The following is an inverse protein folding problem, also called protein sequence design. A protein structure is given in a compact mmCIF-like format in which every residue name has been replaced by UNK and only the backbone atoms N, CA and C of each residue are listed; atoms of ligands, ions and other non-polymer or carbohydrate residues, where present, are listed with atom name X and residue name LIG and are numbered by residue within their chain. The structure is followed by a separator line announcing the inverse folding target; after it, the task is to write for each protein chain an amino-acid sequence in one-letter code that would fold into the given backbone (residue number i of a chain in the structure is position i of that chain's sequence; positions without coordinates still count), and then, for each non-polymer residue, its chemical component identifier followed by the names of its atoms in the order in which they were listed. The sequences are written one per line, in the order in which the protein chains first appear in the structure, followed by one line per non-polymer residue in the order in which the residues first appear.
data_IF_929961202156
#
_entry.id   IF_929961202156
#
_cell.length_a   1.000
_cell.length_b   1.000
_cell.length_c   1.000
_cell.angle_alpha   90.00
_cell.angle_beta   90.00
_cell.angle_gamma   90.00
#
_symmetry.space_group_name_H-M   'P 1'
#
loop_
_entity.id
_entity.type
_entity.pdbx_description
1 polymer ?
#
# COMPACT_ATOMS: atom_id res chain seq x y z
N UNK A 1 21.10 -0.90 16.18
CA UNK A 1 19.78 -0.28 15.99
C UNK A 1 18.94 -0.29 16.71
N UNK A 2 17.71 1.08 16.74
CA UNK A 2 16.38 0.72 16.95
C UNK A 2 15.89 0.05 16.00
N UNK A 3 14.62 -0.66 16.13
CA UNK A 3 14.04 -1.36 15.00
C UNK A 3 13.11 -0.05 14.25
N UNK A 4 12.43 -0.15 13.39
CA UNK A 4 11.26 0.55 13.18
C UNK A 4 10.06 0.56 14.19
N UNK A 5 9.61 -0.53 14.00
CA UNK A 5 8.30 -0.96 15.51
C UNK A 5 9.07 -0.37 16.73
N UNK A 6 10.27 -0.21 17.42
CA UNK A 6 10.54 0.19 18.47
C UNK A 6 10.67 1.96 18.42
N UNK A 7 11.05 2.23 17.17
CA UNK A 7 10.94 3.58 17.01
C UNK A 7 9.29 4.50 17.00
N UNK A 8 8.69 4.00 16.33
CA UNK A 8 7.05 4.39 16.23
C UNK A 8 6.58 4.18 17.49
N UNK A 9 6.76 3.13 18.26
CA UNK A 9 6.04 3.07 19.71
C UNK A 9 6.99 4.34 20.55
N UNK A 10 7.77 5.18 20.42
CA UNK A 10 8.62 6.08 20.84
C UNK A 10 7.60 7.28 20.35
N UNK A 11 7.16 7.41 18.92
CA UNK A 11 6.48 8.34 18.36
C UNK A 11 5.00 8.08 19.13
N UNK A 12 4.53 7.37 18.88
CA UNK A 12 3.18 6.90 19.54
C UNK A 12 2.66 7.51 21.37
N UNK A 13 4.34 8.12 22.18
CA UNK A 13 4.11 8.38 23.44
C UNK A 13 3.70 9.61 23.25
N UNK A 14 3.96 10.52 22.14
CA UNK A 14 3.61 12.01 21.75
C UNK A 14 2.16 11.99 20.92
N UNK A 15 1.79 11.61 20.15
CA UNK A 15 1.46 11.24 18.92
C UNK A 15 -0.05 10.99 19.59
N UNK A 16 -0.88 12.32 20.44
CA UNK A 16 -1.80 12.06 21.69
C UNK A 16 -3.36 12.44 20.67
N UNK A 17 -3.13 13.50 19.53
CA UNK A 17 -4.16 13.70 18.89
C UNK A 17 -5.15 13.14 18.27
N UNK A 18 -6.52 12.92 18.17
CA UNK A 18 -7.04 11.53 17.49
C UNK A 18 -6.86 11.40 16.26
N UNK A 19 -6.60 12.87 15.46
CA UNK A 19 -6.44 12.55 13.83
C UNK A 19 -5.30 11.95 13.95
N UNK A 20 -4.64 11.46 14.81
CA UNK A 20 -3.26 10.69 14.87
C UNK A 20 -3.71 8.62 14.32
N UNK A 21 -5.11 8.73 14.74
CA UNK A 21 -5.18 7.33 15.11
C UNK A 21 -4.23 6.44 16.05
N UNK A 22 -3.31 7.13 16.66
CA UNK A 22 -2.21 5.88 17.42
C UNK A 22 -0.98 5.91 16.69
N UNK A 23 -1.03 6.24 15.66
CA UNK A 23 -0.01 6.03 14.57
C UNK A 23 -0.46 4.38 14.32
N UNK A 24 -1.70 3.64 13.75
CA UNK A 24 -1.64 2.68 13.95
C UNK A 24 -2.91 2.10 12.43
N UNK A 25 -2.98 3.20 11.66
CA UNK A 25 -3.36 3.68 10.48
C UNK A 25 -2.87 3.98 9.29
N UNK A 26 -2.83 3.68 7.88
CA UNK A 26 -2.34 4.83 6.88
C UNK A 26 -2.42 6.11 6.54
N UNK A 27 -3.15 6.89 7.24
CA UNK A 27 -3.22 8.52 6.91
C UNK A 27 -3.83 8.77 8.46
N UNK A 28 -3.10 10.23 9.07
CA UNK A 28 -3.72 11.00 9.69
C UNK A 28 -5.31 11.35 9.23
N UNK A 29 -6.08 11.46 9.94
CA UNK A 29 -7.94 12.22 9.80
C UNK A 29 -8.03 12.96 10.57
N UNK A 30 -7.77 14.72 10.13
CA UNK A 30 -8.21 15.97 10.73
C UNK A 30 -9.81 16.20 10.77
N UNK A 31 -10.21 16.34 11.49
CA UNK A 31 -11.61 16.87 11.64
C UNK A 31 -11.30 18.99 11.08
N UNK A 32 -12.23 19.06 10.43
CA UNK A 32 -11.75 20.56 9.78
C UNK A 32 -13.47 20.77 9.38
N UNK A 33 -14.14 21.43 10.31
CA UNK A 33 -15.80 22.20 10.00
C UNK A 33 -16.37 21.05 9.83
N UNK A 34 -16.87 20.63 8.42
CA UNK A 34 -17.63 19.44 8.04
C UNK A 34 -17.16 18.69 7.37
N UNK A 35 -15.89 18.62 7.31
CA UNK A 35 -15.27 18.38 6.34
C UNK A 35 -13.94 17.50 7.04
N UNK A 36 -13.55 16.33 6.70
CA UNK A 36 -12.20 15.19 7.28
C UNK A 36 -11.44 15.39 5.75
N UNK A 37 -10.35 15.92 6.38
CA UNK A 37 -8.72 15.59 5.40
C UNK A 37 -8.45 14.65 6.10
N UNK A 38 -7.49 14.44 5.20
CA UNK A 38 -6.70 12.91 4.99
C UNK A 38 -5.13 13.49 4.87
N UNK A 39 -4.07 12.82 5.23
CA UNK A 39 -2.88 13.47 5.02
C UNK A 39 -2.29 11.76 5.22
N UNK A 40 -1.40 11.88 4.46
CA UNK A 40 -0.59 10.80 4.71
C UNK A 40 1.00 11.49 3.99
N UNK A 41 2.26 10.26 4.48
CA UNK A 41 3.29 10.96 4.09
C UNK A 41 4.45 9.65 3.99
N UNK A 42 5.10 9.32 2.67
CA UNK A 42 5.63 8.52 2.20
C UNK A 42 6.77 8.68 1.97
N UNK A 43 8.07 8.11 1.94
CA UNK A 43 9.70 8.43 1.74
C UNK A 43 9.99 7.04 0.65
N UNK A 44 10.67 7.24 0.25
CA UNK A 44 11.47 6.50 -1.19
C UNK A 44 12.92 6.73 -1.01
N UNK A 45 13.48 5.85 -0.44
CA UNK A 45 15.42 6.00 -0.09
C UNK A 45 15.84 4.91 -1.53
N UNK A 46 16.97 5.52 -2.12
CA UNK A 46 17.89 4.87 -3.06
C UNK A 46 18.15 3.57 -2.37
N UNK A 47 18.35 2.51 -3.11
CA UNK A 47 19.16 0.87 -2.26
C UNK A 47 18.11 0.69 -1.93
N UNK A 48 16.73 1.12 -1.28
CA UNK A 48 15.33 0.60 -0.61
C UNK A 48 14.38 0.44 -1.58
N UNK A 49 13.94 1.09 -1.92
CA UNK A 49 12.91 1.49 -2.36
C UNK A 49 13.10 1.37 -4.30
N UNK A 50 13.67 2.22 -4.70
CA UNK A 50 14.21 2.00 -5.71
C UNK A 50 15.75 1.71 -6.57
N UNK A 51 15.97 1.08 -7.20
CA UNK A 51 17.63 1.39 -7.59
C UNK A 51 18.61 2.07 -8.09
N UNK A 52 19.52 2.43 -7.85
CA UNK A 52 20.30 3.90 -8.38
C UNK A 52 20.50 3.85 -9.81
N UNK A 53 20.34 3.07 -11.20
CA UNK A 53 19.93 2.79 -12.05
C UNK A 53 18.39 3.00 -12.93
N UNK A 54 17.45 2.90 -11.57
CA UNK A 54 16.03 3.06 -11.65
C UNK A 54 15.84 4.20 -12.65
N UNK A 55 14.90 4.15 -13.99
CA UNK A 55 14.20 5.13 -14.80
C UNK A 55 13.61 6.70 -13.79
N UNK A 56 14.43 7.49 -13.53
CA UNK A 56 13.66 8.84 -12.49
C UNK A 56 12.56 9.29 -12.59
N UNK A 57 11.23 8.43 -14.14
CA UNK A 57 10.07 8.44 -14.22
C UNK A 57 9.63 7.72 -13.47
N UNK A 58 9.63 6.54 -13.27
CA UNK A 58 9.06 5.22 -12.84
C UNK A 58 9.47 5.55 -11.32
N UNK A 59 10.44 6.25 -10.76
CA UNK A 59 10.69 6.76 -9.61
C UNK A 59 9.54 7.61 -8.86
N UNK A 60 9.70 8.70 -9.53
CA UNK A 60 8.38 9.68 -9.76
C UNK A 60 6.83 8.98 -9.80
N UNK A 61 6.56 7.88 -10.17
CA UNK A 61 5.41 7.95 -10.54
C UNK A 61 5.09 7.10 -9.12
N UNK A 62 5.93 5.86 -9.11
CA UNK A 62 6.16 5.02 -7.70
C UNK A 62 5.98 5.73 -6.43
N UNK A 63 6.88 6.63 -6.49
CA UNK A 63 6.50 7.96 -4.81
C UNK A 63 5.09 8.86 -4.91
N UNK A 64 4.46 9.12 -6.05
CA UNK A 64 3.04 9.29 -6.05
C UNK A 64 1.80 8.42 -5.46
N UNK A 65 1.84 6.92 -6.41
CA UNK A 65 1.24 6.23 -6.76
C UNK A 65 1.27 5.35 -4.97
N UNK A 66 2.11 5.43 -4.25
CA UNK A 66 2.18 4.56 -2.83
C UNK A 66 1.71 6.02 -2.50
N UNK A 67 2.01 7.08 -1.70
CA UNK A 67 1.27 7.82 -1.17
C UNK A 67 -0.42 8.09 -1.50
N UNK A 68 -1.01 7.89 -2.84
CA UNK A 68 -2.28 8.33 -3.13
C UNK A 68 -3.21 6.36 -2.74
N UNK A 69 -2.07 5.34 -2.87
CA UNK A 69 -2.51 4.04 -2.28
C UNK A 69 -3.14 4.88 -0.83
N UNK A 70 -2.68 4.79 0.16
CA UNK A 70 -3.15 5.58 1.51
C UNK A 70 -4.61 6.49 1.43
N UNK A 71 -4.25 7.50 0.62
CA UNK A 71 -5.61 8.03 0.43
C UNK A 71 -6.62 7.48 -0.06
N UNK A 72 -6.37 6.35 -1.07
CA UNK A 72 -7.38 5.12 -1.63
C UNK A 72 -8.36 4.64 -0.30
N UNK A 73 -7.06 3.83 0.45
CA UNK A 73 -7.68 3.20 1.66
C UNK A 73 -8.20 3.96 2.82
N UNK A 74 -8.36 5.25 2.46
CA UNK A 74 -9.36 6.21 3.39
C UNK A 74 -10.40 6.34 2.55
N UNK A 75 -10.62 6.51 1.22
CA UNK A 75 -12.05 6.78 0.39
C UNK A 75 -11.54 7.83 -0.17
N UNK A 76 -10.53 8.54 0.17
CA UNK A 76 -10.73 10.09 -0.02
C UNK A 76 -10.43 10.24 -1.61
N UNK A 77 -10.60 11.83 -1.36
CA UNK A 77 -10.72 12.69 -2.79
C UNK A 77 -9.01 13.24 -3.01
N UNK A 78 -8.71 13.47 -3.84
CA UNK A 78 -6.62 13.90 -3.43
C UNK A 78 -7.67 15.28 -3.95
N UNK A 79 -6.78 16.34 -3.22
CA UNK A 79 -6.76 17.65 -3.26
C UNK A 79 -5.27 17.95 -4.05
N UNK A 80 -4.39 17.57 -3.66
CA UNK A 80 -2.69 17.84 -4.02
C UNK A 80 -1.53 17.09 -3.39
N UNK A 81 -0.63 17.69 -3.38
CA UNK A 81 0.76 16.86 -2.83
C UNK A 81 1.84 17.90 -2.48
N UNK A 82 2.46 17.35 -1.46
CA UNK A 82 3.85 18.52 -1.38
C UNK A 82 5.15 17.69 -1.48
N UNK A 83 6.34 17.91 -2.24
CA UNK A 83 7.15 17.24 -2.86
C UNK A 83 8.68 17.19 -2.05
N UNK A 84 9.33 16.97 -0.79
CA UNK A 84 10.42 16.82 -0.53
C UNK A 84 11.25 16.18 -1.39
N UNK A 85 12.31 17.08 -1.79
CA UNK A 85 12.90 16.46 -2.92
C UNK A 85 15.18 16.53 -2.63
N UNK A 86 15.67 15.49 -2.98
CA UNK A 86 17.10 16.36 -2.68
C UNK A 86 17.69 16.01 -4.07
N UNK A 87 18.04 17.43 -4.53
CA UNK A 87 18.27 18.14 -5.73
C UNK A 87 19.95 16.78 -5.57
N UNK A 88 20.91 16.18 -6.79
CA UNK A 88 21.50 15.48 -6.97
C UNK A 88 22.16 15.75 -8.87
N UNK A 89 21.82 15.09 -9.44
CA UNK A 89 22.32 14.80 -11.00
C UNK A 89 21.55 15.32 -11.79
N UNK A 90 21.66 16.75 -12.16
CA UNK A 90 20.64 17.64 -13.10
C UNK A 90 19.92 16.52 -14.32
N UNK A 91 20.39 15.61 -15.13
CA UNK A 91 19.70 15.40 -15.93
C UNK A 91 18.47 14.11 -15.37
N UNK A 92 18.95 13.31 -14.30
CA UNK A 92 18.07 12.78 -13.03
C UNK A 92 16.82 13.78 -12.69
N UNK A 93 17.12 14.95 -12.64
CA UNK A 93 16.53 15.26 -11.85
C UNK A 93 15.16 16.08 -12.08
N UNK A 94 15.87 16.65 -13.68
CA UNK A 94 14.65 17.20 -14.64
C UNK A 94 14.01 15.72 -15.42
N UNK A 95 14.22 14.55 -15.30
CA UNK A 95 13.50 13.31 -15.81
C UNK A 95 12.88 13.31 -14.63
N UNK A 96 12.76 12.94 -13.61
CA UNK A 96 11.97 12.88 -12.59
C UNK A 96 11.12 13.76 -12.58
N UNK A 97 11.32 15.23 -12.79
CA UNK A 97 10.32 16.60 -12.84
C UNK A 97 9.19 15.90 -14.00
N UNK A 98 9.61 15.55 -15.10
CA UNK A 98 8.92 15.24 -16.42
C UNK A 98 8.39 13.90 -15.98
N UNK A 99 8.46 13.49 -15.35
CA UNK A 99 7.77 12.09 -14.55
C UNK A 99 6.33 11.98 -13.90
N UNK A 100 7.29 13.31 -12.65
CA UNK A 100 6.19 13.59 -11.89
C UNK A 100 5.18 14.65 -12.46
N UNK A 101 5.23 15.12 -13.24
CA UNK A 101 4.00 16.12 -14.49
C UNK A 101 3.08 14.83 -14.93
N UNK A 102 3.69 13.74 -15.44
CA UNK A 102 2.83 12.80 -15.92
C UNK A 102 2.28 12.12 -14.97
N UNK A 103 2.52 11.67 -14.00
CA UNK A 103 1.84 10.71 -12.93
C UNK A 103 0.93 11.86 -12.37
N UNK A 104 1.34 13.22 -11.80
CA UNK A 104 -0.06 13.94 -11.55
C UNK A 104 -0.85 14.22 -12.40
N UNK A 105 -0.38 14.52 -13.10
CA UNK A 105 -1.60 14.69 -14.87
C UNK A 105 -2.48 13.57 -15.01
N UNK A 106 -2.14 12.26 -15.02
CA UNK A 106 -2.84 10.92 -14.88
C UNK A 106 -3.31 10.69 -13.48
N UNK A 107 -3.55 11.00 -12.21
CA UNK A 107 -4.28 11.11 -11.49
C UNK A 107 -5.16 12.86 -11.19
N UNK A 108 -4.96 13.42 -12.11
CA UNK A 108 -5.59 14.68 -11.83
C UNK A 108 -5.37 15.46 -10.28
N UNK A 109 -4.19 15.70 -9.92
CA UNK A 109 -3.98 16.08 -8.51
C UNK A 109 -2.49 17.03 -8.84
N UNK A 110 -2.70 17.77 -8.32
CA UNK A 110 -2.15 19.35 -7.89
C UNK A 110 -0.65 19.09 -7.15
N UNK A 111 0.29 19.88 -7.48
CA UNK A 111 1.29 19.69 -7.10
C UNK A 111 1.20 20.85 -5.92
N UNK A 112 1.35 21.21 -4.90
CA UNK A 112 0.86 22.31 -4.67
C UNK A 112 1.90 22.90 -3.42
N UNK A 113 3.22 22.07 -3.39
CA UNK A 113 4.70 22.92 -3.06
C UNK A 113 5.41 22.27 -2.33
N UNK A 114 6.54 22.37 -1.64
CA UNK A 114 7.08 21.16 -0.96
C UNK A 114 8.95 21.73 -0.71
N UNK A 115 9.89 20.93 -0.28
CA UNK A 115 11.24 21.39 -0.16
C UNK A 115 11.74 20.80 -1.09
N UNK A 116 13.25 21.17 -1.25
CA UNK A 116 14.16 21.39 -2.12
C UNK A 116 15.30 21.52 -0.86
N UNK A 117 16.32 20.41 -0.87
CA UNK A 117 17.74 20.83 -0.78
C UNK A 117 18.60 19.83 -1.45
N UNK A 118 19.88 20.71 -1.51
CA UNK A 118 21.27 19.85 -2.30
C UNK A 118 21.77 17.95 -1.16
N UNK A 119 21.48 17.65 -2.20
CA UNK A 119 22.45 15.89 -1.94
C UNK A 119 23.72 16.61 -1.48
N UNK A 120 24.50 16.03 -0.52
CA UNK A 120 26.12 16.07 -0.54
C UNK A 120 26.27 14.59 -0.55
N UNK A 121 25.49 13.73 0.06
CA UNK A 121 25.81 12.15 -0.39
C UNK A 121 26.21 11.61 -1.59
N UNK A 122 25.54 10.28 -1.58
CA UNK A 122 26.27 9.41 -3.23
C UNK A 122 24.29 8.79 -3.07
N UNK A 123 23.20 8.77 -2.42
CA UNK A 123 22.40 8.58 -2.31
C UNK A 123 21.03 9.28 -2.43
N UNK A 124 20.19 9.06 -3.02
CA UNK A 124 18.69 10.09 -2.90
C UNK A 124 17.74 9.92 -2.25
N UNK A 125 17.29 10.22 -1.04
CA UNK A 125 15.49 10.14 -0.10
C UNK A 125 14.51 11.16 -1.14
N UNK A 126 13.31 10.47 -0.90
CA UNK A 126 12.65 11.22 -1.86
C UNK A 126 11.35 11.37 -0.47
N UNK A 127 10.34 12.37 -0.43
CA UNK A 127 9.42 12.22 0.42
C UNK A 127 8.10 13.30 -0.61
N UNK A 128 7.00 12.50 -0.15
CA UNK A 128 5.85 13.18 -0.74
C UNK A 128 4.64 13.34 0.31
N UNK A 129 4.44 14.22 0.40
CA UNK A 129 2.76 14.32 1.51
C UNK A 129 1.43 14.41 0.60
N UNK A 130 0.94 13.45 0.84
CA UNK A 130 -0.51 13.79 -0.02
C UNK A 130 -1.91 13.95 0.66
N UNK A 131 -2.56 14.98 -0.21
CA UNK A 131 -4.02 15.58 0.96
C UNK A 131 -4.90 15.08 0.21
N UNK A 132 -5.93 14.67 0.82
CA UNK A 132 -7.71 14.21 0.34
C UNK A 132 -8.58 15.15 1.08
N UNK A 133 -9.54 14.84 0.83
CA UNK A 133 -10.60 14.80 1.38
C UNK A 133 -11.63 13.68 1.81
N UNK A 134 -11.99 13.13 2.53
CA UNK A 134 -13.22 12.12 2.35
C UNK A 134 -13.99 12.36 1.79
N UNK A 135 -14.78 10.77 0.76
CA UNK A 135 -15.92 11.15 0.90
C UNK A 135 -17.17 10.18 1.71
N UNK A 136 -16.66 9.64 2.55
CA UNK A 136 -17.62 9.14 3.47
C UNK A 136 -17.08 8.97 4.65
N UNK A 137 -18.29 9.33 5.96
CA UNK A 137 -18.42 9.28 6.99
C UNK A 137 -18.94 7.99 7.55
N UNK A 138 -18.29 7.31 8.66
CA UNK A 138 -16.81 7.27 9.42
C UNK A 138 -15.82 7.03 8.14
N UNK A 139 -14.22 7.68 8.38
CA UNK A 139 -13.34 7.53 7.50
C UNK A 139 -12.96 5.86 7.91
N UNK A 140 -12.72 5.07 6.59
CA UNK A 140 -12.45 3.36 6.65
C UNK A 140 -10.73 3.78 7.71
N UNK A 141 -10.95 2.78 8.35
CA UNK A 141 -9.46 2.57 9.52
C UNK A 141 -9.17 0.93 9.12
N UNK A 142 -7.78 0.54 9.19
CA UNK A 142 -7.64 -1.04 9.38
C UNK A 142 -7.99 -1.25 11.03
N UNK A 143 -8.34 -0.56 11.84
CA UNK A 143 -9.29 -0.88 13.03
C UNK A 143 -11.14 -0.83 12.37
N UNK A 144 -11.66 -1.81 13.01
CA UNK A 144 -13.42 -1.96 12.45
C UNK A 144 -14.09 -3.20 12.05
N UNK A 145 -13.09 -3.72 11.70
CA UNK A 145 -13.17 -5.38 11.37
C UNK A 145 -14.40 -6.48 12.50
N UNK A 146 -15.30 -6.86 11.99
CA UNK A 146 -16.47 -7.50 12.49
C UNK A 146 -16.09 -9.26 12.36
N UNK A 147 -16.84 -10.32 13.48
CA UNK A 147 -16.49 -11.63 13.44
C UNK A 147 -17.26 -11.85 12.18
N UNK A 148 -17.40 -12.53 11.28
CA UNK A 148 -18.00 -12.94 9.85
C UNK A 148 -17.91 -12.26 8.43
N UNK A 149 -17.29 -10.93 8.92
CA UNK A 149 -16.57 -10.51 7.55
C UNK A 149 -16.07 -10.71 6.95
N UNK A 150 -16.07 -11.09 5.64
CA UNK A 150 -15.20 -11.39 4.44
C UNK A 150 -14.25 -10.93 4.29
N UNK A 151 -13.13 -10.72 4.14
CA UNK A 151 -11.74 -10.02 3.66
C UNK A 151 -11.87 -10.29 2.56
N UNK A 152 -11.19 -9.26 1.47
CA UNK A 152 -11.41 -8.89 0.25
C UNK A 152 -9.90 -8.52 -0.22
N UNK A 153 -9.42 -8.29 -1.25
CA UNK A 153 -8.01 -8.10 -1.98
C UNK A 153 -8.87 -7.40 -3.43
N UNK A 154 -8.63 -6.07 -4.04
CA UNK A 154 -8.67 -5.78 -4.83
C UNK A 154 -7.19 -6.12 -5.93
N UNK A 155 -7.73 -5.98 -7.32
CA UNK A 155 -7.22 -6.15 -8.58
C UNK A 155 -6.36 -8.28 -8.38
N UNK A 156 -4.99 -8.34 -8.62
CA UNK A 156 -4.08 -9.05 -8.74
C UNK A 156 -2.81 -9.01 -7.55
N UNK A 157 -2.11 -10.15 -6.85
CA UNK A 157 -1.11 -9.68 -5.93
C UNK A 157 0.03 -10.54 -6.62
N UNK A 158 1.45 -10.09 -6.18
CA UNK A 158 2.65 -10.75 -6.83
C UNK A 158 3.22 -10.29 -8.04
N UNK A 159 2.49 -9.35 -8.90
CA UNK A 159 2.88 -8.96 -9.67
C UNK A 159 4.01 -7.89 -9.87
N UNK A 160 4.29 -6.92 -8.69
CA UNK A 160 5.13 -6.42 -8.34
C UNK A 160 6.31 -6.94 -7.69
N UNK A 161 6.34 -8.42 -7.12
CA UNK A 161 7.35 -9.52 -6.78
C UNK A 161 8.04 -10.31 -8.06
N UNK A 162 7.06 -10.06 -9.27
CA UNK A 162 7.60 -11.03 -10.33
C UNK A 162 8.48 -10.18 -11.40
N UNK A 163 7.98 -8.35 -11.25
CA UNK A 163 8.50 -7.61 -11.80
C UNK A 163 9.99 -7.02 -11.26
N UNK A 164 9.95 -6.95 -10.13
CA UNK A 164 11.46 -6.85 -9.44
C UNK A 164 12.28 -7.83 -9.76
N UNK A 165 12.16 -9.23 -9.74
CA UNK A 165 12.51 -10.14 -9.61
C UNK A 165 13.21 -9.99 -11.36
N UNK A 166 12.74 -9.80 -12.25
CA UNK A 166 12.89 -9.72 -13.85
C UNK A 166 14.01 -8.51 -13.93
N UNK A 167 13.56 -7.57 -13.09
CA UNK A 167 14.30 -6.32 -13.45
C UNK A 167 15.67 -6.66 -12.49
N UNK A 168 16.15 -7.13 -11.36
CA UNK A 168 17.03 -7.19 -10.81
C UNK A 168 17.51 -8.54 -11.62
N UNK A 169 17.45 -9.15 -12.30
CA UNK A 169 17.84 -10.33 -13.05
C UNK A 169 18.75 -9.44 -14.56
N UNK A 170 18.13 -8.56 -14.59
CA UNK A 170 18.85 -7.41 -15.40
C UNK A 170 17.85 -7.49 -16.79
N UNK A 171 16.50 -7.73 -17.00
CA UNK A 171 15.68 -7.65 -17.82
C UNK A 171 14.97 -6.34 -17.35
N UNK A 172 15.14 -5.31 -18.07
CA UNK A 172 14.16 -3.99 -18.37
C UNK A 172 13.48 -3.14 -18.75
N UNK A 173 12.32 -4.89 -19.57
CA UNK A 173 11.24 -4.56 -20.57
C UNK A 173 10.60 -5.35 -20.27
N UNK A 174 10.13 -5.67 -19.20
CA UNK A 174 9.28 -7.03 -19.45
C UNK A 174 7.85 -6.82 -19.21
N UNK A 175 7.22 -6.07 -19.86
CA UNK A 175 5.78 -5.46 -19.67
C UNK A 175 4.98 -5.49 -18.75
N UNK A 176 3.98 -6.09 -18.65
CA UNK A 176 2.99 -6.01 -16.96
C UNK A 176 3.25 -5.75 -15.90
N UNK A 177 4.23 -6.81 -15.32
CA UNK A 177 5.20 -7.25 -14.41
C UNK A 177 5.73 -6.08 -13.82
N UNK A 178 6.86 -5.76 -15.17
CA UNK A 178 7.82 -4.52 -14.68
C UNK A 178 6.93 -2.87 -14.37
N UNK A 179 5.97 -2.91 -14.98
CA UNK A 179 5.16 -1.80 -14.63
C UNK A 179 4.42 -2.01 -13.34
N UNK A 180 3.90 -3.03 -13.03
CA UNK A 180 2.70 -3.37 -11.50
C UNK A 180 4.27 -2.97 -10.79
N UNK A 181 5.14 -2.96 -10.69
CA UNK A 181 6.27 -3.03 -9.82
C UNK A 181 7.13 -1.18 -9.71
N UNK A 182 7.18 -1.10 -11.19
CA UNK A 182 7.97 0.58 -11.43
C UNK A 182 6.70 1.38 -11.31
N UNK A 183 5.41 1.14 -11.98
CA UNK A 183 4.45 2.34 -11.80
C UNK A 183 2.69 1.52 -11.43
N UNK A 184 2.90 1.49 -10.31
CA UNK A 184 1.88 0.68 -9.30
C UNK A 184 0.73 1.30 -9.58
N UNK A 185 -0.62 0.75 -9.57
CA UNK A 185 -1.91 1.49 -9.72
C UNK A 185 -2.80 2.13 -8.53
N UNK A 186 -2.76 3.26 -7.84
CA UNK A 186 -3.74 3.76 -6.58
C UNK A 186 -5.00 3.24 -6.78
N UNK A 187 -5.52 2.68 -6.08
CA UNK A 187 -7.17 2.34 -5.91
C UNK A 187 -7.86 3.34 -5.84
N UNK A 188 -7.65 4.77 -6.20
CA UNK A 188 -8.64 5.70 -5.80
C UNK A 188 -10.01 5.58 -6.09
N UNK A 189 -10.80 5.43 -6.81
CA UNK A 189 -12.17 4.89 -7.45
C UNK A 189 -12.53 4.21 -6.73
N UNK A 190 -12.07 2.72 -6.89
CA UNK A 190 -12.22 1.33 -5.92
C UNK A 190 -12.50 1.84 -4.31
N UNK A 191 -11.66 2.91 -4.08
CA UNK A 191 -11.60 3.07 -2.11
C UNK A 191 -13.02 4.03 -1.74
N UNK A 192 -13.23 5.19 -2.66
CA UNK A 192 -13.96 5.85 -2.90
C UNK A 192 -15.39 5.12 -2.86
N UNK A 193 -15.57 3.85 -3.51
CA UNK A 193 -17.22 3.02 -3.96
C UNK A 193 -17.02 2.34 -2.60
N UNK A 194 -15.93 2.02 -1.89
CA UNK A 194 -15.89 0.97 -0.92
C UNK A 194 -16.12 1.21 0.38
N UNK A 195 -15.83 2.62 0.53
CA UNK A 195 -15.68 3.65 1.53
C UNK A 195 -17.05 3.54 2.61
N UNK A 196 -18.38 3.55 1.62
CA UNK A 196 -19.56 3.59 2.24
C UNK A 196 -19.82 2.39 3.00
N UNK A 197 -19.07 1.26 2.86
CA UNK A 197 -19.60 -0.45 3.08
C UNK A 197 -18.56 -1.27 3.52
N UNK A 198 -17.46 -0.84 3.92
CA UNK A 198 -16.52 -1.85 4.66
C UNK A 198 -16.67 -1.56 5.89
N UNK A 199 -16.20 -1.98 6.74
CA UNK A 199 -16.01 -2.11 7.87
C UNK A 199 -14.62 -1.85 8.73
N UNK A 200 -13.38 -2.43 7.53
CA UNK A 200 -12.08 -2.02 7.75
C UNK A 200 -11.75 -1.72 6.63
N UNK A 201 -10.23 -0.96 6.33
CA UNK A 201 -9.61 -0.68 5.12
C UNK A 201 -8.79 -0.57 5.07
N UNK A 202 -7.71 -0.71 4.33
CA UNK A 202 -6.24 -0.41 3.88
C UNK A 202 -5.52 -0.76 2.78
N UNK A 203 -4.39 -0.32 2.61
CA UNK A 203 -3.79 -0.46 0.92
C UNK A 203 -2.85 -2.04 1.74
N UNK A 204 -2.14 -2.37 0.52
CA UNK A 204 -1.01 -3.65 0.55
C UNK A 204 -0.39 -3.20 0.19
N UNK A 205 0.93 -2.79 1.13
CA UNK A 205 2.34 -1.93 0.76
C UNK A 205 3.60 -2.35 1.23
N UNK A 206 3.23 -3.46 2.29
CA UNK A 206 3.97 -4.81 2.80
C UNK A 206 4.02 -6.02 2.42
N UNK A 207 2.85 -6.22 1.53
CA UNK A 207 2.03 -7.67 1.29
C UNK A 207 1.45 -7.84 2.34
N UNK A 208 0.16 -9.00 1.47
CA UNK A 208 -1.11 -9.25 2.24
C UNK A 208 -1.09 -9.86 3.76
N UNK A 209 -0.44 -10.80 3.53
CA UNK A 209 -0.07 -11.42 4.93
C UNK A 209 0.05 -10.82 6.55
N UNK A 210 1.46 -9.54 6.14
CA UNK A 210 1.61 -8.57 7.24
C UNK A 210 0.36 -7.30 7.34
N UNK A 211 -0.21 -7.28 6.61
CA UNK A 211 -1.04 -6.36 6.57
C UNK A 211 -2.37 -6.50 7.09
N UNK A 212 -2.73 -7.91 6.89
CA UNK A 212 -3.87 -8.62 7.61
C UNK A 212 -3.89 -8.58 8.61
N UNK A 213 -2.31 -9.35 8.84
CA UNK A 213 -1.90 -9.03 10.95
C UNK A 213 -2.23 -7.60 10.91
N UNK A 214 -1.91 -6.50 10.76
CA UNK A 214 -1.77 -5.32 11.46
C UNK A 214 -3.52 -4.53 11.40
N UNK A 215 -4.21 -5.57 10.17
CA UNK A 215 -5.98 -5.09 10.36
C UNK A 215 -6.27 -5.88 11.56
N UNK A 216 -6.05 -7.39 11.75
CA UNK A 216 -6.28 -8.38 13.08
C UNK A 216 -6.00 -7.59 14.36
N UNK A 217 -4.63 -7.08 14.43
CA UNK A 217 -4.38 -6.62 15.35
C UNK A 217 -5.13 -5.26 15.97
N UNK A 218 -5.03 -4.32 14.75
CA UNK A 218 -6.11 -2.82 14.67
C UNK A 218 -7.25 -2.89 15.64
N UNK A 219 -7.63 -4.24 15.00
CA UNK A 219 -9.30 -4.99 15.31
C UNK A 219 -9.55 -5.74 16.35
N UNK A 220 -8.30 -6.20 17.19
CA UNK A 220 -8.41 -7.22 18.20
C UNK A 220 -9.04 -8.19 17.99
N UNK A 221 -9.10 -8.56 16.50
CA UNK A 221 -9.59 -9.75 16.17
C UNK A 221 -8.53 -11.08 15.06
N UNK A 222 -9.62 -11.92 15.04
CA UNK A 222 -8.24 -12.96 13.91
C UNK A 222 -8.76 -12.85 12.52
N UNK A 223 -7.54 -12.77 11.21
CA UNK A 223 -8.12 -12.76 10.45
C UNK A 223 -7.43 -14.43 10.23
N UNK A 224 -8.11 -14.65 8.94
CA UNK A 224 -8.03 -16.53 8.75
C UNK A 224 -8.43 -15.71 6.85
N UNK A 225 -6.88 -16.32 5.81
CA UNK A 225 -6.19 -16.20 4.83
C UNK A 225 -6.53 -17.41 4.19
N UNK A 226 -7.22 -17.76 2.97
CA UNK A 226 -7.38 -18.49 2.34
C UNK A 226 -5.96 -18.64 1.49
N UNK A 227 -5.17 -19.20 1.11
CA UNK A 227 -4.14 -19.12 -0.12
C UNK A 227 -4.72 -19.56 -1.13
N UNK A 228 -5.79 -20.56 -1.28
CA UNK A 228 -6.20 -21.39 -2.62
C UNK A 228 -6.96 -19.54 -3.47
N UNK A 229 -7.38 -18.98 -2.36
CA UNK A 229 -8.35 -17.78 -2.82
C UNK A 229 -7.40 -16.61 -3.55
N UNK A 230 -6.12 -16.26 -3.16
CA UNK A 230 -5.04 -15.58 -3.93
C UNK A 230 -5.40 -15.25 -5.10
N UNK A 231 -5.71 -13.99 -5.63
CA UNK A 231 -6.15 -13.55 -7.23
C UNK A 231 -4.35 -13.26 -7.48
N UNK A 232 -4.35 -14.25 -8.87
CA UNK A 232 -2.81 -13.75 -9.08
C UNK A 232 -3.15 -14.06 -11.02
N UNK A 233 -2.24 -12.60 -11.38
CA UNK A 233 -2.29 -12.77 -12.57
C UNK A 233 -2.09 -13.57 -13.41
N UNK A 234 -2.99 -13.51 -14.99
CA UNK A 234 -1.72 -14.27 -16.22
C UNK A 234 -0.70 -14.42 -16.14
N UNK A 235 0.24 -13.21 -15.87
CA UNK A 235 1.62 -12.70 -16.63
C UNK A 235 2.41 -13.25 -15.44
N UNK A 236 1.92 -13.04 -14.02
CA UNK A 236 2.68 -14.21 -12.92
C UNK A 236 2.69 -15.62 -12.89
N UNK A 237 1.50 -15.92 -13.26
CA UNK A 237 0.90 -17.11 -13.44
C UNK A 237 1.78 -17.84 -14.65
N UNK A 238 2.20 -17.23 -15.31
CA UNK A 238 3.47 -17.55 -16.80
C UNK A 238 4.70 -17.32 -16.15
N UNK A 239 4.58 -16.87 -15.38
CA UNK A 239 6.47 -16.52 -14.91
C UNK A 239 6.56 -17.53 -14.11
N UNK A 240 5.99 -17.68 -12.85
CA UNK A 240 6.13 -18.29 -11.24
C UNK A 240 5.30 -20.20 -11.77
N UNK A 241 4.23 -20.29 -12.30
CA UNK A 241 3.27 -21.20 -11.89
C UNK A 241 2.45 -21.12 -11.01
N UNK A 242 0.84 -21.63 -11.34
CA UNK A 242 0.19 -21.21 -9.80
C UNK A 242 0.35 -22.85 -8.86
N UNK A 243 0.67 -22.28 -7.96
CA UNK A 243 1.58 -23.47 -6.84
C UNK A 243 0.93 -22.78 -5.02
N UNK A 244 0.98 -23.51 -4.32
CA UNK A 244 0.86 -22.96 -2.89
C UNK A 244 2.00 -22.48 -2.95
N UNK A 245 3.48 -22.33 -3.53
CA UNK A 245 4.60 -21.85 -2.59
C UNK A 245 4.06 -20.68 -3.60
N UNK A 246 3.89 -20.46 -4.75
CA UNK A 246 4.10 -18.77 -5.67
C UNK A 246 2.86 -18.07 -4.99
N UNK A 247 1.71 -18.59 -4.13
CA UNK A 247 0.50 -17.91 -3.63
C UNK A 247 1.09 -17.40 -2.68
N UNK A 248 2.25 -18.36 -1.82
CA UNK A 248 2.70 -18.14 -0.32
C UNK A 248 3.66 -16.54 -0.85
N UNK A 249 4.70 -16.83 -1.84
CA UNK A 249 5.15 -15.59 -2.00
C UNK A 249 4.79 -13.99 -2.42
N UNK A 250 3.35 -14.63 -3.03
CA UNK A 250 2.49 -13.35 -3.56
C UNK A 250 2.06 -12.41 -2.44
N UNK A 251 1.62 -13.33 -1.64
CA UNK A 251 0.72 -12.90 -0.06
C UNK A 251 1.64 -11.90 0.69
N UNK A 252 3.49 -12.68 0.33
CA UNK A 252 4.18 -12.53 1.16
C UNK A 252 4.94 -11.28 0.94
N UNK A 253 4.96 -10.63 -0.07
CA UNK A 253 5.68 -9.45 -0.86
C UNK A 253 5.14 -8.04 -1.05
N UNK A 254 5.37 -7.08 -1.13
CA UNK A 254 4.92 -6.08 -0.69
C UNK A 254 4.82 -5.35 -2.57
N UNK A 255 4.69 -4.06 -1.83
CA UNK A 255 4.49 -3.05 -3.20
C UNK A 255 3.24 -3.26 -4.26
N UNK A 256 2.39 -4.02 -3.96
CA UNK A 256 1.20 -4.40 -5.00
C UNK A 256 0.16 -2.95 -4.75
N UNK A 257 0.08 -2.35 -3.91
CA UNK A 257 -0.78 -1.13 -3.36
C UNK A 257 -2.54 -1.89 -4.16
N UNK A 258 -2.89 -2.56 -4.08
CA UNK A 258 -3.91 -2.75 -3.58
C UNK A 258 -4.60 -2.44 -2.64
N UNK A 259 -6.06 -2.86 -2.41
CA UNK A 259 -6.85 -2.65 -1.07
C UNK A 259 -7.38 -3.98 -0.49
N UNK A 260 -7.33 -3.90 0.83
CA UNK A 260 -7.39 -4.78 1.91
C UNK A 260 -8.41 -4.48 2.15
N UNK A 261 -9.63 -4.74 2.53
CA UNK A 261 -10.71 -4.57 3.16
C UNK A 261 -11.62 -5.52 4.05
N UNK A 262 -12.19 -5.70 4.69
CA UNK A 262 -12.97 -6.37 5.76
C UNK A 262 -14.63 -5.49 5.05
N UNK A 263 -15.54 -6.69 4.33
CA UNK A 263 -16.89 -5.93 4.38
C UNK A 263 -17.64 -6.82 5.01
N UNK A 264 -18.86 -6.44 5.33
CA UNK A 264 -20.60 -8.11 5.95
C UNK A 264 -20.71 -8.82 4.68
N UNK A 265 -20.89 -10.01 5.48
CA UNK A 265 -20.88 -11.10 4.75
C UNK A 265 -22.57 -10.94 4.13
N UNK A 266 -22.19 -10.93 2.39
CA UNK A 266 -23.89 -10.52 1.46
C UNK A 266 -23.61 -9.40 0.89
N UNK A 267 -22.47 -8.23 1.50
CA UNK A 267 -22.25 -6.94 0.74
C UNK A 267 -22.42 -7.03 -0.13
N UNK A 268 -22.99 -6.38 -1.41
CA UNK A 268 -22.64 -5.98 -2.29
C UNK A 268 -21.35 -5.16 -2.67
N UNK A 269 -20.31 -5.80 -3.08
CA UNK A 269 -18.88 -5.41 -3.44
C UNK A 269 -19.65 -5.12 -4.96
N UNK A 270 -19.17 -3.49 -5.58
CA UNK A 270 -19.68 -2.92 -6.38
C UNK A 270 -18.06 -2.29 -7.45
N UNK A 271 -17.12 -3.28 -6.60
CA UNK A 271 -15.75 -2.82 -7.37
C UNK A 271 -15.16 -4.77 -7.91
N UNK A 272 -14.11 -4.94 -8.81
CA UNK A 272 -13.07 -5.90 -8.64
C UNK A 272 -12.21 -6.12 -7.72
N UNK A 273 -13.03 -7.27 -7.07
CA UNK A 273 -12.41 -7.97 -6.09
C UNK A 273 -12.44 -9.03 -5.78
N UNK A 274 -11.66 -9.82 -4.90
CA UNK A 274 -11.48 -10.99 -4.88
C UNK A 274 -11.65 -11.36 -3.28
N UNK A 275 -12.41 -12.46 -3.00
CA UNK A 275 -12.87 -12.97 -1.41
C UNK A 275 -11.42 -13.74 -1.20
N UNK A 276 -10.96 -13.53 0.02
CA UNK A 276 -9.26 -14.35 0.23
C UNK A 276 -9.26 -14.91 1.75
N UNK A 277 -10.54 -14.56 2.61
CA UNK A 277 -10.86 -14.97 3.46
C UNK A 277 -11.76 -14.09 4.50
N UNK A 278 -11.21 -14.55 5.92
CA UNK A 278 -12.96 -14.09 6.89
C UNK A 278 -12.20 -13.94 8.05
N UNK A 279 -12.77 -12.60 8.97
CA UNK A 279 -12.89 -12.44 10.26
C UNK A 279 -13.43 -13.51 10.82
N UNK A 280 -12.31 -13.81 12.13
CA UNK A 280 -12.40 -14.98 13.06
C UNK A 280 -12.29 -14.27 14.55
N UNK A 281 -13.23 -15.05 15.12
CA UNK A 281 -12.95 -14.72 17.07
C UNK A 281 -11.49 -15.69 17.33
N UNK A 282 -10.65 -14.15 18.05
CA UNK A 282 -9.95 -15.02 18.89
C UNK A 282 -8.45 -13.65 18.42
N UNK A 283 -7.39 -13.87 17.83
CA UNK A 283 -6.50 -12.63 17.75
C UNK A 283 -5.24 -13.37 16.62
N UNK A 284 -4.60 -12.31 15.58
CA UNK A 284 -3.51 -12.94 15.04
C UNK A 284 -4.42 -13.53 13.54
N UNK A 285 -3.19 -14.17 12.85
CA UNK A 285 -3.20 -14.34 11.37
C UNK A 285 -2.69 -15.56 11.26
N UNK A 286 -4.21 -16.58 10.36
CA UNK A 286 -4.07 -18.18 10.01
C UNK A 286 -4.10 -18.12 8.79
N UNK A 287 -3.66 -18.98 8.13
CA UNK A 287 -3.45 -19.40 6.71
C UNK A 287 -4.56 -20.85 7.10
N UNK A 288 -5.06 -20.65 5.64
CA UNK A 288 -5.27 -22.43 4.83
C UNK A 288 -5.25 -22.04 3.68
N UNK A 289 -5.37 -23.55 2.80
CA UNK A 289 -5.10 -23.32 1.36
C UNK A 289 -6.35 -24.66 1.25
N UNK A 290 -7.48 -23.96 1.17
CA UNK A 290 -8.81 -24.28 1.00
C UNK A 290 -8.96 -25.46 2.92
N UNK A 291 -9.76 -26.14 2.63
CA UNK A 291 -9.59 -26.89 3.76
C UNK A 291 -8.46 -26.94 4.80
N UNK A 292 -7.34 -27.11 4.14
CA UNK A 292 -6.11 -27.96 4.43
C UNK A 292 -5.42 -26.21 5.68
N UNK A 293 -5.34 -26.65 7.06
CA UNK A 293 -4.59 -25.64 7.50
C UNK A 293 -2.50 -25.49 7.16
N UNK A 294 -2.51 -24.22 6.86
CA UNK A 294 -1.01 -24.05 6.56
C UNK A 294 -0.24 -23.11 7.52
N UNK A 295 0.96 -23.57 7.84
CA UNK A 295 2.05 -23.03 8.89
C UNK A 295 2.23 -21.43 8.23
N UNK A 296 2.15 -20.40 9.04
CA UNK A 296 2.80 -18.91 8.96
C UNK A 296 4.05 -19.19 8.36
N UNK A 297 4.66 -18.32 7.07
CA UNK A 297 6.22 -18.20 6.88
C UNK A 297 6.99 -17.76 7.63
N UNK A 298 7.93 -17.57 7.97
CA UNK A 298 8.86 -17.08 8.77
C UNK A 298 9.24 -15.36 9.07
N UNK A 299 8.56 -15.15 7.63
CA UNK A 299 8.49 -13.50 7.55
C UNK A 299 7.01 -13.51 6.62
N UNK A 300 6.14 -12.54 7.36
CA UNK A 300 4.83 -12.32 7.03
C UNK A 300 5.15 -11.00 5.65
N UNK A 301 6.07 -10.57 5.81
CA UNK A 301 5.89 -8.93 4.61
C UNK A 301 7.05 -8.52 4.56
N UNK A 302 7.75 -7.35 4.13
CA UNK A 302 8.60 -6.83 4.31
C UNK A 302 8.33 -5.71 5.61
N UNK A 303 9.76 -5.74 6.13
CA UNK A 303 9.88 -4.77 7.16
C UNK A 303 11.65 -3.98 7.33
N UNK A 304 11.53 -2.68 7.56
CA UNK A 304 13.04 -2.11 7.72
C UNK A 304 13.24 -2.48 8.78
N UNK A 305 14.72 -2.65 8.53
CA UNK A 305 15.88 -3.07 9.79
C UNK A 305 16.85 -2.42 10.32
#
# INVERSE_FOLDING_TARGET
MTTESAFINILRGFAKDPAARGLLDDAAVVEVGDSCLIITHDMMAEDVHFKSNANPADVAWKLVASNLSDLAAKGALPIGVLLGFMLGDDDWDRAFAAGLEKVLGHYGVALLGGDTVSNRGDKRALGLTALGIATNRPVPSRAGAQVGDIVYVTGTLGDALAGFELIDAGFDEVGALADAFNRPQARLTEGQKLAPFVHAMMDISDGLLIDAERMATASRLGIEIDLACIPLSPAYVSYRTDSLESRMQAASWGDDYELLFCAPAGARINVDATAVGRVIAGGGLTLCNGDAPVKLPPTLGYQHH
#
